data_IF_025141251097
#
_entry.id   IF_025141251097
#
_cell.length_a   1.000
_cell.length_b   1.000
_cell.length_c   1.000
_cell.angle_alpha   90.00
_cell.angle_beta   90.00
_cell.angle_gamma   90.00
#
_symmetry.space_group_name_H-M   'P 1'
#
loop_
_entity.id
_entity.type
_entity.pdbx_description
1 polymer ?
#
# COMPACT_ATOMS: atom_id res chain seq x y z
N UNK A 1 14.43 1.69 5.96
CA UNK A 1 12.78 1.86 5.39
C UNK A 1 12.33 1.22 6.79
N UNK A 2 11.08 2.09 6.80
CA UNK A 2 10.16 1.04 7.67
C UNK A 2 9.64 0.04 7.31
N UNK A 3 9.21 -1.05 7.72
CA UNK A 3 8.61 -2.23 7.56
C UNK A 3 7.30 -2.37 6.58
N UNK A 4 7.38 -3.30 5.52
CA UNK A 4 5.94 -2.64 4.92
C UNK A 4 4.47 -2.86 5.23
N UNK A 5 4.27 -3.41 6.45
CA UNK A 5 3.30 -3.45 7.12
C UNK A 5 3.22 -2.48 7.77
N UNK A 6 4.14 -1.50 8.45
CA UNK A 6 3.86 0.28 9.45
C UNK A 6 3.62 0.96 8.34
N UNK A 7 4.22 0.94 7.21
CA UNK A 7 3.94 1.61 6.05
C UNK A 7 2.55 2.12 5.27
N UNK A 8 2.38 -0.22 5.24
CA UNK A 8 0.67 -0.03 4.77
C UNK A 8 -0.19 0.54 6.02
N UNK A 9 -0.16 0.34 7.12
CA UNK A 9 -0.82 0.52 8.34
C UNK A 9 -1.19 2.56 7.96
N UNK A 10 -0.13 3.12 7.92
CA UNK A 10 0.21 4.20 7.87
C UNK A 10 -0.71 4.93 6.69
N UNK A 11 -0.63 4.05 5.57
CA UNK A 11 -1.67 4.59 4.74
C UNK A 11 -2.93 4.01 4.38
N UNK A 12 -3.32 3.25 5.34
CA UNK A 12 -4.44 2.94 5.35
C UNK A 12 -5.25 3.73 6.35
N UNK A 13 -4.27 4.07 7.88
CA UNK A 13 -4.71 4.60 8.78
C UNK A 13 -5.08 6.29 8.03
N UNK A 14 -4.00 7.37 6.94
CA UNK A 14 -4.34 8.39 6.49
C UNK A 14 -5.91 8.28 5.35
N UNK A 15 -6.31 7.15 4.88
CA UNK A 15 -7.36 6.84 3.75
C UNK A 15 -8.51 6.76 4.75
N UNK A 16 -8.83 6.41 6.10
CA UNK A 16 -9.71 6.35 6.92
C UNK A 16 -9.92 7.87 7.69
N UNK A 17 -8.63 8.44 7.92
CA UNK A 17 -9.17 9.43 8.43
C UNK A 17 -9.92 10.63 7.31
N UNK A 18 -9.42 10.41 6.22
CA UNK A 18 -10.07 11.32 4.93
C UNK A 18 -11.62 10.54 4.66
N UNK A 19 -11.97 9.53 5.56
CA UNK A 19 -13.41 9.04 5.34
C UNK A 19 -13.90 7.73 4.60
N UNK A 20 -12.26 7.20 3.65
CA UNK A 20 -12.38 5.86 3.29
C UNK A 20 -12.12 4.96 4.03
N UNK A 21 -13.18 3.71 4.24
CA UNK A 21 -12.80 2.41 5.29
C UNK A 21 -11.92 1.81 4.57
N UNK A 22 -10.69 1.91 4.85
CA UNK A 22 -9.55 1.53 4.18
C UNK A 22 -9.07 -0.01 5.04
N UNK A 23 -8.80 -1.35 4.39
CA UNK A 23 -8.28 -2.43 5.39
C UNK A 23 -6.75 -2.55 4.28
N UNK A 24 -5.79 -2.81 5.49
CA UNK A 24 -4.62 -3.78 5.30
C UNK A 24 -4.79 -5.35 5.05
N UNK A 25 -4.26 -6.23 4.05
CA UNK A 25 -3.78 -7.23 4.07
C UNK A 25 -2.21 -7.26 3.89
N UNK A 26 -1.65 -8.46 5.03
CA UNK A 26 -0.11 -9.10 4.78
C UNK A 26 -0.10 -9.95 3.95
N UNK A 27 0.50 -10.35 3.04
CA UNK A 27 0.62 -11.05 2.11
C UNK A 27 2.61 -11.59 2.34
N UNK A 28 2.55 -12.65 1.79
CA UNK A 28 4.08 -12.76 1.81
C UNK A 28 5.28 -12.33 1.30
N UNK A 29 5.07 -10.82 -0.23
CA UNK A 29 5.94 -10.54 -0.33
C UNK A 29 5.27 -9.03 -0.59
N UNK A 30 4.30 -8.65 0.16
CA UNK A 30 3.53 -7.12 -0.06
C UNK A 30 2.86 -6.74 1.10
N UNK A 31 2.26 -5.96 1.47
CA UNK A 31 0.90 -5.74 1.95
C UNK A 31 0.20 -4.70 1.43
N UNK A 32 -1.36 -4.97 1.06
CA UNK A 32 -1.84 -4.62 0.45
C UNK A 32 -2.86 -3.88 0.93
N UNK A 33 -3.83 -2.46 0.64
CA UNK A 33 -4.46 -1.66 1.15
C UNK A 33 -5.53 -1.53 0.16
N UNK A 34 -6.83 -1.59 0.73
CA UNK A 34 -7.72 -1.34 -0.23
C UNK A 34 -9.14 -1.06 0.27
N UNK A 35 -10.01 0.08 -0.62
CA UNK A 35 -10.43 0.72 0.28
C UNK A 35 -11.72 1.55 -1.32
N UNK A 36 -13.21 0.74 -0.18
CA UNK A 36 -14.34 1.32 -1.24
C UNK A 36 -14.23 3.12 -1.41
N UNK A 37 -14.37 3.43 -2.51
CA UNK A 37 -14.43 4.97 -3.01
C UNK A 37 -15.89 4.93 -2.87
N UNK A 38 -16.22 5.95 -2.63
CA UNK A 38 -17.70 6.45 -2.59
C UNK A 38 -18.07 6.81 -3.60
N UNK A 39 -19.00 6.58 -4.25
CA UNK A 39 -19.80 7.50 -5.89
C UNK A 39 -19.42 8.89 -5.81
N UNK A 40 -19.46 9.77 -5.07
CA UNK A 40 -19.08 11.38 -5.13
C UNK A 40 -17.96 11.63 -3.87
N UNK A 41 -16.92 12.39 -4.57
CA UNK A 41 -15.61 12.29 -3.98
C UNK A 41 -15.47 14.05 -4.04
N UNK A 42 -15.12 15.31 -3.38
CA UNK A 42 -14.73 16.41 -3.68
C UNK A 42 -13.29 15.90 -5.07
N UNK A 43 -12.70 17.18 -5.67
CA UNK A 43 -11.96 17.69 -5.99
C UNK A 43 -10.60 17.35 -5.28
N UNK A 44 -10.66 18.06 -4.13
CA UNK A 44 -9.67 18.26 -3.30
C UNK A 44 -8.85 16.95 -2.20
N UNK A 45 -10.51 16.55 -1.85
CA UNK A 45 -10.69 15.48 -0.82
C UNK A 45 -9.46 14.11 -1.89
N UNK A 46 -10.20 14.20 -3.47
CA UNK A 46 -9.64 12.91 -3.79
C UNK A 46 -8.03 13.18 -4.64
N UNK A 47 -7.78 14.58 -4.21
CA UNK A 47 -6.08 14.81 -4.42
C UNK A 47 -5.19 14.35 -2.94
N UNK A 48 -5.60 14.46 -1.59
CA UNK A 48 -5.52 13.93 -0.87
C UNK A 48 -5.59 12.36 -0.77
N UNK A 49 -6.34 11.79 -1.03
CA UNK A 49 -6.58 10.64 -1.61
C UNK A 49 -5.18 9.55 -2.54
N UNK A 50 -5.22 10.42 -3.34
CA UNK A 50 -4.01 9.98 -4.05
C UNK A 50 -2.82 10.59 -3.45
N UNK A 51 -2.68 11.35 -2.89
CA UNK A 51 -1.54 11.64 -2.18
C UNK A 51 -0.91 10.62 -1.67
N UNK A 52 -1.82 9.83 -0.47
CA UNK A 52 -1.86 9.06 0.58
C UNK A 52 -1.42 7.75 -0.03
N UNK A 53 -2.21 7.06 -1.51
CA UNK A 53 -1.98 6.80 -1.55
C UNK A 53 -0.35 6.28 -2.82
N UNK A 54 0.19 7.23 -3.46
CA UNK A 54 1.26 7.61 -4.28
C UNK A 54 2.48 6.86 -3.19
N UNK A 55 2.12 7.35 -1.63
CA UNK A 55 3.40 6.87 -0.72
C UNK A 55 3.76 5.05 -1.39
N UNK A 56 3.21 4.21 -1.75
CA UNK A 56 2.61 2.92 -1.76
C UNK A 56 3.50 2.32 -2.97
N UNK A 57 3.94 1.63 -3.31
CA UNK A 57 5.29 1.10 -4.48
C UNK A 57 4.29 1.04 -5.82
N UNK A 58 3.15 0.59 -5.78
CA UNK A 58 1.83 0.43 -6.64
C UNK A 58 0.63 0.69 -5.97
N UNK A 59 0.11 1.37 -7.08
CA UNK A 59 -1.65 1.74 -6.59
C UNK A 59 -2.54 1.92 -8.24
N UNK A 60 -4.03 1.86 -7.75
CA UNK A 60 -5.04 2.16 -8.77
C UNK A 60 -6.44 1.99 -8.51
N UNK A 61 -6.77 2.22 -9.31
CA UNK A 61 -8.29 2.05 -9.25
C UNK A 61 -8.79 0.74 -9.89
N UNK A 62 -9.66 0.17 -9.11
CA UNK A 62 -10.95 -0.94 -9.70
C UNK A 62 -11.95 -0.02 -9.69
N UNK A 63 -12.43 -0.35 -10.75
CA UNK A 63 -13.66 -0.14 -11.21
C UNK A 63 -14.67 -0.89 -11.59
N UNK A 64 -15.58 -1.99 -10.65
CA UNK A 64 -15.89 -2.94 -11.43
C UNK A 64 -17.69 -2.78 -12.05
N UNK A 65 -18.44 -1.56 -11.55
CA UNK A 65 -19.22 -0.64 -11.99
C UNK A 65 -19.09 0.81 -11.82
N UNK A 66 -20.10 1.38 -12.29
CA UNK A 66 -20.61 2.92 -11.80
C UNK A 66 -20.18 3.08 -10.63
N UNK A 67 -20.69 2.71 -9.88
CA UNK A 67 -20.70 2.76 -7.99
C UNK A 67 -19.87 1.92 -7.20
N UNK A 68 -19.21 0.92 -8.12
CA UNK A 68 -18.51 0.15 -6.96
C UNK A 68 -17.14 0.19 -7.40
N UNK A 69 -16.37 0.62 -6.43
CA UNK A 69 -15.32 1.28 -6.98
C UNK A 69 -13.95 1.25 -6.00
N UNK A 70 -13.05 0.15 -6.23
CA UNK A 70 -11.61 -0.03 -5.11
C UNK A 70 -10.66 0.66 -5.40
N UNK A 71 -10.30 1.49 -4.75
CA UNK A 71 -9.12 2.38 -4.56
C UNK A 71 -8.08 0.85 -4.10
N UNK A 72 -7.21 0.44 -4.58
CA UNK A 72 -5.79 -0.28 -4.51
C UNK A 72 -4.73 0.23 -4.61
N UNK A 73 -3.84 0.00 -3.47
CA UNK A 73 -2.49 0.28 -2.68
C UNK A 73 -1.83 -1.04 -2.88
N UNK A 74 -0.16 -1.18 -2.83
CA UNK A 74 0.48 -2.45 -2.60
C UNK A 74 2.10 -2.06 -1.89
N UNK A 75 2.60 -1.92 -1.26
CA UNK A 75 3.69 -1.65 -0.75
C UNK A 75 4.55 -2.98 -0.63
N UNK A 76 5.28 -3.62 -1.25
CA UNK A 76 6.20 -4.63 -0.72
C UNK A 76 7.32 -4.71 0.03
N UNK A 77 7.22 -5.87 1.15
CA UNK A 77 8.41 -6.06 1.53
C UNK A 77 9.66 -5.84 1.19
N UNK A 78 11.11 -5.40 1.75
CA UNK A 78 11.98 -5.09 1.78
C UNK A 78 12.74 -6.63 1.25
N UNK A 79 12.77 -7.06 -0.08
CA UNK A 79 13.65 -8.30 -0.27
C UNK A 79 15.09 -8.08 0.73
N UNK A 80 15.28 -9.44 1.06
CA UNK A 80 16.63 -9.35 1.72
C UNK A 80 17.56 -9.59 0.33
N UNK A 81 18.07 -8.12 0.61
CA UNK A 81 19.36 -7.99 -0.53
C UNK A 81 20.35 -9.12 -0.40
N UNK A 82 20.58 -10.15 -1.35
CA UNK A 82 21.72 -11.26 -0.77
C UNK A 82 22.82 -10.82 -0.88
N UNK A 83 23.21 -9.18 -0.66
CA UNK A 83 24.58 -9.01 0.02
C UNK A 83 24.89 -8.94 0.92
N UNK A 84 24.36 -9.43 1.74
CA UNK A 84 24.68 -9.55 3.30
C UNK A 84 24.85 -11.71 3.62
N UNK A 85 25.64 -12.14 2.31
CA UNK A 85 26.51 -13.52 1.90
C UNK A 85 27.36 -13.32 2.86
N UNK A 86 27.84 -13.24 4.04
CA UNK A 86 29.00 -13.24 4.76
C UNK A 86 29.93 -14.10 4.63
N UNK A 87 31.29 -14.11 3.70
CA UNK A 87 32.70 -14.42 3.54
C UNK A 87 32.95 -16.00 3.54
N UNK A 88 33.81 -15.38 2.62
CA UNK A 88 34.59 -17.20 1.45
C UNK A 88 34.87 -18.05 2.87
N UNK A 89 34.09 -19.35 2.75
CA UNK A 89 34.31 -20.55 3.74
C UNK A 89 35.85 -20.77 3.24
N UNK A 90 36.87 -20.79 4.43
CA UNK A 90 38.12 -20.97 4.30
C UNK A 90 37.09 -23.25 4.41
N UNK A 91 37.83 -24.20 3.65
CA UNK A 91 37.92 -25.33 3.24
C UNK A 91 39.76 -25.50 3.67
N UNK A 92 39.35 -26.24 4.67
CA UNK A 92 40.84 -27.31 4.88
C UNK A 92 40.30 -28.33 4.85
#
# INVERSE_FOLDING_TARGET
MPASGVRAAAIAARLFGLGLPARAEEHDRHTSIEAEVPESLTADLWREVLEAVAEADRFGLLATSLNDRTLWAVVNKAVPTTGDVGGPSYQR
#
